data_IF_336453076490
#
_entry.id   IF_336453076490
#
_cell.length_a   1.000
_cell.length_b   1.000
_cell.length_c   1.000
_cell.angle_alpha   90.00
_cell.angle_beta   90.00
_cell.angle_gamma   90.00
#
_symmetry.space_group_name_H-M   'P 1'
#
loop_
_entity.id
_entity.type
_entity.pdbx_description
1 polymer ?
#
# COMPACT_ATOMS: atom_id res chain seq x y z
N UNK A 1 35.83 -32.37 73.55
CA UNK A 1 35.26 -32.94 72.50
C UNK A 1 35.95 -32.71 70.88
N UNK A 2 35.87 -33.82 70.68
CA UNK A 2 36.78 -34.16 69.23
C UNK A 2 36.18 -33.80 67.98
N UNK A 3 37.20 -32.56 67.27
CA UNK A 3 36.44 -31.81 65.98
C UNK A 3 36.27 -32.99 65.27
N UNK A 4 35.01 -33.41 64.57
CA UNK A 4 34.93 -34.44 63.23
C UNK A 4 35.17 -33.73 62.31
N UNK A 5 36.44 -34.36 61.30
CA UNK A 5 36.62 -33.85 60.57
C UNK A 5 35.33 -33.78 59.26
N UNK A 6 35.43 -32.54 59.35
CA UNK A 6 34.62 -31.98 57.79
C UNK A 6 35.23 -32.65 56.37
N UNK A 7 34.44 -33.47 56.34
CA UNK A 7 34.03 -34.14 54.97
C UNK A 7 34.45 -32.85 53.65
N UNK A 8 35.38 -33.82 52.68
CA UNK A 8 35.63 -32.38 51.50
C UNK A 8 34.24 -31.57 50.52
N UNK A 9 33.20 -32.51 50.56
CA UNK A 9 31.96 -32.13 49.88
C UNK A 9 31.26 -30.78 51.42
N UNK A 10 31.31 -31.20 52.44
CA UNK A 10 30.77 -29.89 53.62
C UNK A 10 31.82 -28.62 53.54
N UNK A 11 33.08 -29.28 53.41
CA UNK A 11 33.93 -27.85 52.95
C UNK A 11 33.51 -27.01 51.56
N UNK A 12 33.47 -27.34 50.77
CA UNK A 12 32.98 -26.94 49.48
C UNK A 12 32.00 -26.40 49.19
N UNK A 13 30.62 -27.26 50.37
CA UNK A 13 29.16 -26.35 50.90
C UNK A 13 29.41 -24.72 51.36
N UNK A 14 30.62 -25.30 52.27
CA UNK A 14 30.79 -23.73 53.37
C UNK A 14 31.60 -22.80 52.22
N UNK A 15 32.37 -22.85 51.49
CA UNK A 15 33.09 -21.95 50.88
C UNK A 15 31.90 -20.87 49.99
N UNK A 16 30.78 -22.03 49.07
CA UNK A 16 29.85 -21.43 48.49
C UNK A 16 29.16 -20.18 49.32
N UNK A 17 28.87 -20.81 50.58
CA UNK A 17 28.12 -19.71 51.29
C UNK A 17 28.69 -18.66 51.89
N UNK A 18 30.47 -18.65 52.22
CA UNK A 18 31.09 -17.76 52.67
C UNK A 18 31.75 -16.83 51.55
N UNK A 19 31.49 -16.59 50.47
CA UNK A 19 31.35 -16.24 48.98
C UNK A 19 30.51 -15.45 48.16
N UNK A 20 29.30 -15.53 48.59
CA UNK A 20 28.36 -15.36 47.87
C UNK A 20 28.20 -14.31 46.85
N UNK A 21 29.21 -13.56 46.57
CA UNK A 21 29.13 -12.06 45.77
C UNK A 21 30.50 -12.95 44.83
N UNK A 22 30.76 -14.05 44.85
CA UNK A 22 31.81 -14.66 43.69
C UNK A 22 31.19 -15.97 42.34
N UNK A 23 32.01 -15.80 41.49
CA UNK A 23 31.06 -16.59 40.44
C UNK A 23 31.45 -18.29 40.63
N UNK A 24 31.64 -18.55 41.94
CA UNK A 24 32.43 -20.10 42.20
C UNK A 24 30.54 -21.32 42.26
N UNK A 25 31.07 -22.44 41.58
CA UNK A 25 30.18 -22.94 41.28
C UNK A 25 30.88 -24.78 41.50
N UNK A 26 29.75 -25.66 42.28
CA UNK A 26 30.67 -26.77 42.79
C UNK A 26 29.72 -28.14 42.22
N UNK A 27 30.54 -28.68 41.70
CA UNK A 27 29.87 -30.54 42.06
C UNK A 27 29.58 -31.33 43.26
N UNK A 28 30.24 -30.63 44.27
CA UNK A 28 30.65 -31.50 45.23
C UNK A 28 31.47 -31.52 45.94
N UNK A 29 32.39 -31.59 45.00
CA UNK A 29 33.72 -32.23 45.28
C UNK A 29 34.94 -31.01 44.81
N UNK A 30 34.73 -30.54 43.62
CA UNK A 30 35.18 -29.48 43.51
C UNK A 30 35.10 -28.15 43.15
N UNK A 31 35.54 -27.17 43.68
CA UNK A 31 35.03 -25.74 43.88
C UNK A 31 35.89 -24.92 42.00
N UNK A 32 34.77 -24.81 41.18
CA UNK A 32 35.11 -24.09 40.00
C UNK A 32 35.13 -22.74 40.29
N UNK A 33 35.91 -21.79 39.89
CA UNK A 33 35.74 -20.06 39.38
C UNK A 33 35.06 -20.03 38.01
N UNK A 34 33.56 -19.57 37.61
CA UNK A 34 33.01 -19.27 36.66
C UNK A 34 33.79 -17.98 35.88
N UNK A 35 34.48 -17.29 36.39
CA UNK A 35 35.01 -15.96 35.57
C UNK A 35 36.59 -16.19 35.33
N UNK A 36 37.64 -17.30 35.88
CA UNK A 36 38.43 -17.96 35.22
C UNK A 36 38.68 -19.09 34.98
N UNK A 37 37.82 -19.88 34.81
CA UNK A 37 37.58 -20.99 33.73
C UNK A 37 38.65 -21.90 34.34
N UNK A 38 38.63 -22.25 35.65
CA UNK A 38 39.33 -23.28 36.32
C UNK A 38 38.97 -23.47 37.46
N UNK A 39 39.38 -24.80 37.95
CA UNK A 39 39.40 -25.19 39.32
C UNK A 39 39.88 -24.75 40.31
N UNK A 40 39.70 -23.98 41.63
CA UNK A 40 40.12 -23.85 42.69
C UNK A 40 40.32 -24.49 43.77
N UNK A 41 41.37 -24.59 44.28
CA UNK A 41 41.68 -25.67 45.82
C UNK A 41 41.24 -25.36 46.49
N UNK A 42 40.05 -26.44 47.13
CA UNK A 42 39.52 -25.90 48.35
C UNK A 42 40.25 -26.17 49.40
N UNK A 43 41.32 -26.86 49.65
CA UNK A 43 42.16 -27.33 50.97
C UNK A 43 42.46 -26.73 51.90
N UNK A 44 42.49 -25.04 51.68
CA UNK A 44 42.57 -23.64 52.73
C UNK A 44 41.99 -22.60 51.99
N UNK A 45 40.92 -22.04 53.12
CA UNK A 45 40.55 -20.82 52.76
C UNK A 45 41.42 -19.56 51.82
N UNK A 46 42.21 -19.81 52.54
CA UNK A 46 43.63 -18.38 52.09
C UNK A 46 43.61 -18.55 50.59
N UNK A 47 43.61 -19.89 50.01
CA UNK A 47 43.55 -19.80 48.47
C UNK A 47 42.59 -19.62 47.62
N UNK A 48 41.62 -19.68 48.42
CA UNK A 48 40.06 -18.99 47.57
C UNK A 48 40.38 -17.63 47.52
N UNK A 49 40.67 -16.99 48.83
CA UNK A 49 40.97 -15.30 49.11
C UNK A 49 42.26 -14.91 48.04
N UNK A 50 42.80 -15.95 47.96
CA UNK A 50 44.19 -15.28 47.08
C UNK A 50 43.87 -15.39 45.55
N UNK A 51 42.65 -16.32 45.37
CA UNK A 51 42.62 -16.50 43.60
C UNK A 51 41.63 -15.42 43.60
N UNK A 52 40.37 -14.42 44.41
CA UNK A 52 39.80 -13.59 44.09
C UNK A 52 40.63 -12.60 44.16
N UNK A 53 41.23 -12.41 44.97
CA UNK A 53 42.43 -11.15 45.22
C UNK A 53 43.28 -11.08 43.56
N UNK A 54 43.47 -11.95 42.66
CA UNK A 54 44.11 -11.82 41.69
C UNK A 54 43.55 -10.94 40.71
N UNK A 55 44.94 -10.31 39.43
CA UNK A 55 44.27 -9.25 39.08
C UNK A 55 43.36 -9.81 37.48
N UNK A 56 43.48 -11.28 36.87
CA UNK A 56 43.21 -12.02 36.10
C UNK A 56 41.51 -12.17 36.77
N UNK A 57 41.01 -12.89 38.30
CA UNK A 57 39.75 -12.93 38.82
C UNK A 57 39.15 -11.73 37.87
N UNK A 58 39.36 -10.47 39.00
CA UNK A 58 39.26 -8.97 39.19
C UNK A 58 38.65 -8.25 37.48
N UNK A 59 39.39 -8.89 36.93
CA UNK A 59 39.39 -8.50 35.42
C UNK A 59 38.29 -9.02 34.51
N UNK A 60 38.12 -10.49 34.86
CA UNK A 60 37.15 -11.09 34.36
C UNK A 60 35.98 -11.41 35.19
N UNK A 61 35.76 -11.08 36.34
CA UNK A 61 34.63 -10.69 37.07
C UNK A 61 33.84 -9.17 36.17
N UNK A 62 34.58 -8.70 35.71
CA UNK A 62 33.79 -7.10 35.22
C UNK A 62 33.58 -7.62 34.08
N UNK A 63 34.36 -7.96 33.35
CA UNK A 63 34.12 -8.88 31.63
C UNK A 63 33.10 -9.17 31.64
N UNK A 64 32.67 -10.37 32.63
CA UNK A 64 31.39 -11.49 32.25
C UNK A 64 30.22 -10.52 32.43
N UNK A 65 29.83 -9.12 33.20
CA UNK A 65 28.66 -8.35 33.48
C UNK A 65 28.26 -7.83 32.42
N UNK A 66 29.46 -7.51 31.66
CA UNK A 66 29.03 -6.45 30.35
C UNK A 66 28.89 -7.16 29.20
N UNK A 67 29.22 -8.78 29.13
CA UNK A 67 28.80 -9.58 28.02
C UNK A 67 28.30 -10.90 28.12
N UNK A 68 27.07 -11.07 28.29
CA UNK A 68 26.19 -12.35 28.47
C UNK A 68 25.95 -12.54 26.89
N UNK A 69 26.87 -13.31 26.08
CA UNK A 69 26.25 -13.91 25.13
C UNK A 69 25.48 -15.18 25.43
N UNK A 70 24.31 -14.78 24.88
CA UNK A 70 23.06 -16.31 25.08
C UNK A 70 23.10 -16.99 23.84
N UNK A 71 24.06 -18.29 24.60
CA UNK A 71 23.87 -19.08 23.62
C UNK A 71 22.80 -19.88 23.61
N UNK A 72 22.08 -19.97 21.88
CA UNK A 72 21.14 -21.10 21.48
C UNK A 72 21.06 -22.30 22.19
N UNK A 73 20.32 -22.49 23.24
CA UNK A 73 19.82 -23.81 23.52
C UNK A 73 18.26 -24.01 23.17
N UNK A 74 18.02 -24.79 22.10
CA UNK A 74 16.68 -25.29 21.54
C UNK A 74 15.61 -25.98 22.56
N UNK A 75 15.26 -24.68 23.15
CA UNK A 75 13.61 -25.09 23.70
C UNK A 75 12.99 -23.81 23.93
N UNK A 76 12.63 -22.88 22.64
CA UNK A 76 11.96 -22.04 23.01
C UNK A 76 10.52 -22.52 22.94
N UNK A 77 10.89 -21.92 24.94
CA UNK A 77 9.54 -22.00 25.90
C UNK A 77 8.76 -20.94 24.91
N UNK A 78 7.22 -21.36 24.52
CA UNK A 78 6.30 -20.15 24.11
C UNK A 78 6.61 -19.26 25.40
N UNK A 79 7.37 -18.36 24.78
CA UNK A 79 7.03 -16.93 25.53
C UNK A 79 5.53 -16.34 25.45
N UNK A 80 4.87 -16.41 26.48
CA UNK A 80 3.53 -15.91 26.01
C UNK A 80 4.32 -14.23 25.81
N UNK A 81 3.46 -13.89 24.65
CA UNK A 81 4.03 -12.59 24.27
C UNK A 81 3.36 -11.16 24.73
N UNK A 82 4.26 -10.63 25.66
CA UNK A 82 3.72 -9.56 25.93
C UNK A 82 1.95 -8.96 25.73
N UNK A 83 0.81 -8.89 26.21
CA UNK A 83 -0.32 -8.08 26.11
C UNK A 83 0.20 -7.01 25.77
N UNK A 84 0.16 -6.56 26.61
CA UNK A 84 0.90 -5.08 26.63
C UNK A 84 1.40 -4.26 25.17
N UNK A 85 2.67 -5.08 25.15
CA UNK A 85 3.57 -4.92 24.15
C UNK A 85 3.06 -4.85 22.52
N UNK A 86 1.87 -5.93 22.23
CA UNK A 86 0.81 -6.31 21.19
C UNK A 86 -0.13 -4.85 21.36
N UNK A 87 -0.95 -4.72 22.05
CA UNK A 87 -1.45 -3.42 22.05
C UNK A 87 -0.99 -2.11 22.28
N UNK A 88 -0.04 -1.58 22.49
CA UNK A 88 1.18 -0.71 22.41
C UNK A 88 1.21 -0.61 20.50
N UNK A 89 1.79 -2.16 20.29
CA UNK A 89 2.31 -2.18 18.66
C UNK A 89 0.99 -2.16 17.98
N UNK A 90 0.02 -2.49 18.45
CA UNK A 90 -1.85 -2.48 17.31
C UNK A 90 -2.29 -0.84 17.77
N UNK A 91 -1.83 -0.16 18.39
CA UNK A 91 -2.41 1.04 19.09
C UNK A 91 -1.37 2.30 18.29
N UNK A 92 -0.20 2.18 17.88
CA UNK A 92 0.72 2.97 17.32
C UNK A 92 0.36 2.37 16.00
N UNK A 93 0.09 1.31 15.70
CA UNK A 93 -0.09 1.01 13.76
C UNK A 93 -1.43 1.76 13.46
N UNK A 94 -2.38 1.52 14.43
CA UNK A 94 -3.85 1.80 13.92
C UNK A 94 -3.85 3.32 13.88
N UNK A 95 -3.21 4.47 14.92
CA UNK A 95 -3.23 5.61 14.97
C UNK A 95 -2.38 6.15 13.64
N UNK A 96 -1.80 5.49 12.94
CA UNK A 96 -0.75 6.13 12.23
C UNK A 96 0.52 6.72 12.54
N UNK A 97 0.67 5.79 13.78
CA UNK A 97 2.76 6.31 14.61
C UNK A 97 3.30 5.62 13.94
N UNK A 98 4.64 6.01 13.58
CA UNK A 98 5.58 5.05 12.94
C UNK A 98 5.95 4.43 14.39
N UNK A 99 6.84 3.16 14.31
CA UNK A 99 6.82 2.37 15.13
C UNK A 99 8.56 3.12 15.64
N UNK A 100 9.26 3.90 14.80
CA UNK A 100 10.32 4.62 14.97
C UNK A 100 10.39 5.68 15.61
N UNK A 101 9.16 5.88 16.48
CA UNK A 101 8.78 7.25 17.25
C UNK A 101 9.36 6.58 18.59
N UNK A 102 9.44 5.24 18.94
CA UNK A 102 9.78 4.63 19.92
C UNK A 102 10.98 4.59 20.18
N UNK A 103 12.30 5.15 19.51
CA UNK A 103 13.24 5.43 19.45
C UNK A 103 13.33 6.92 20.35
N UNK A 104 12.66 7.89 20.28
CA UNK A 104 12.61 9.10 20.98
C UNK A 104 12.22 8.69 22.40
N UNK A 105 13.39 9.60 23.16
CA UNK A 105 13.70 8.91 24.55
C UNK A 105 13.03 9.62 25.70
N UNK A 106 12.16 10.98 25.09
CA UNK A 106 11.03 11.47 25.73
C UNK A 106 9.98 11.43 25.36
N UNK A 107 9.51 10.38 24.82
CA UNK A 107 8.16 9.54 24.15
C UNK A 107 8.23 8.54 24.66
N UNK A 108 9.41 7.70 24.88
CA UNK A 108 9.64 7.02 25.60
C UNK A 108 9.25 6.78 26.96
N UNK A 109 9.88 7.57 27.62
CA UNK A 109 9.97 8.16 28.93
C UNK A 109 8.44 8.68 29.47
N UNK A 110 7.74 9.49 28.51
CA UNK A 110 6.47 9.87 28.91
C UNK A 110 5.33 8.17 29.14
N UNK A 111 5.66 7.44 27.80
CA UNK A 111 4.97 6.06 28.02
C UNK A 111 5.24 5.33 29.71
N UNK A 112 6.50 5.21 29.56
CA UNK A 112 6.88 4.60 30.57
C UNK A 112 6.70 4.67 31.97
N UNK A 113 6.31 6.16 32.35
CA UNK A 113 6.03 7.45 33.47
C UNK A 113 4.60 6.68 33.51
N UNK A 114 3.61 6.77 32.46
CA UNK A 114 2.26 6.86 32.87
C UNK A 114 1.81 5.38 32.92
N UNK A 115 2.42 4.48 31.88
CA UNK A 115 1.77 2.97 31.92
C UNK A 115 2.54 2.25 32.91
N UNK A 116 3.56 2.66 33.84
CA UNK A 116 4.13 1.51 34.64
C UNK A 116 4.32 0.60 34.14
N UNK A 117 4.93 0.56 32.72
CA UNK A 117 5.29 -0.31 32.16
C UNK A 117 6.74 -0.08 31.34
N UNK A 118 7.63 -0.84 30.73
CA UNK A 118 8.95 -0.76 30.12
C UNK A 118 8.70 -0.74 28.72
N UNK A 119 9.05 0.28 28.13
CA UNK A 119 8.60 0.13 26.73
C UNK A 119 9.81 -0.72 25.81
N UNK A 120 9.42 -1.50 25.31
CA UNK A 120 10.61 -2.47 24.15
C UNK A 120 11.22 -1.69 22.88
N UNK A 121 12.41 -1.69 22.69
CA UNK A 121 12.77 -1.20 21.79
C UNK A 121 11.99 -1.67 20.70
N UNK A 122 12.08 -0.58 19.52
CA UNK A 122 11.92 -0.60 18.20
C UNK A 122 11.65 -1.76 17.57
N UNK A 123 13.22 -2.34 17.30
CA UNK A 123 13.16 -3.66 16.82
C UNK A 123 12.62 -5.02 17.60
N UNK A 124 12.29 -4.98 18.31
CA UNK A 124 11.46 -5.62 19.16
C UNK A 124 10.21 -6.06 18.93
N UNK A 125 9.70 -4.58 19.11
CA UNK A 125 8.12 -4.16 17.81
C UNK A 125 8.58 -5.14 17.01
N UNK A 126 9.03 -4.65 16.13
CA UNK A 126 8.77 -4.97 15.08
C UNK A 126 8.82 -6.48 14.41
N UNK A 127 10.22 -7.08 15.41
CA UNK A 127 9.99 -8.41 14.59
C UNK A 127 9.37 -9.19 15.60
N UNK A 128 8.56 -9.18 16.54
CA UNK A 128 7.89 -9.99 17.42
C UNK A 128 6.60 -9.99 17.44
N UNK A 129 5.75 -8.58 17.04
CA UNK A 129 4.59 -8.00 17.06
C UNK A 129 3.94 -8.04 16.16
N UNK A 130 4.87 -7.44 14.98
CA UNK A 130 3.79 -6.52 13.91
C UNK A 130 3.38 -8.00 12.67
N UNK A 131 3.99 -9.24 13.01
CA UNK A 131 3.33 -10.07 12.37
C UNK A 131 2.26 -10.88 12.58
N UNK A 132 2.17 -10.51 14.16
CA UNK A 132 0.94 -10.80 14.69
C UNK A 132 -0.41 -10.46 14.33
N UNK A 133 -0.55 -9.14 14.36
CA UNK A 133 -1.48 -8.08 14.28
C UNK A 133 -1.70 -8.15 12.77
N UNK A 134 -0.80 -8.57 11.25
CA UNK A 134 -0.19 -8.74 10.21
C UNK A 134 -1.26 -10.34 10.21
N UNK A 135 -1.39 -10.81 10.65
CA UNK A 135 -1.95 -12.76 10.93
C UNK A 135 -3.59 -12.45 11.36
N UNK A 136 -3.78 -11.42 11.84
CA UNK A 136 -4.69 -11.13 12.46
C UNK A 136 -5.75 -10.19 11.62
N UNK A 137 -5.17 -8.94 10.78
CA UNK A 137 -5.39 -8.66 10.14
C UNK A 137 -5.96 -9.18 8.99
N UNK A 138 -5.36 -10.37 8.44
CA UNK A 138 -5.23 -11.28 7.12
C UNK A 138 -6.67 -11.97 7.36
N UNK A 139 -6.72 -13.01 8.90
CA UNK A 139 -7.59 -13.18 9.37
C UNK A 139 -9.06 -12.56 9.67
N UNK A 140 -9.42 -11.33 9.42
CA UNK A 140 -10.33 -10.72 9.85
C UNK A 140 -10.90 -10.05 8.21
N UNK A 141 -10.09 -10.18 7.34
CA UNK A 141 -10.15 -9.95 5.75
C UNK A 141 -10.85 -11.83 5.24
N UNK A 142 -9.91 -12.50 5.53
CA UNK A 142 -10.68 -13.86 5.17
C UNK A 142 -12.38 -13.87 5.41
N UNK A 143 -12.43 -13.86 6.61
CA UNK A 143 -14.01 -13.68 7.45
C UNK A 143 -14.76 -12.73 6.53
N UNK A 144 -14.44 -10.88 6.60
CA UNK A 144 -15.20 -10.70 5.35
C UNK A 144 -15.84 -10.85 4.41
N UNK A 145 -14.32 -11.74 3.64
CA UNK A 145 -14.73 -12.18 2.35
C UNK A 145 -15.48 -13.50 2.41
N UNK A 146 -15.10 -13.81 3.26
CA UNK A 146 -15.68 -15.26 3.34
C UNK A 146 -15.38 -16.70 2.09
N UNK A 147 -16.01 -17.11 1.45
CA UNK A 147 -16.66 -18.51 0.29
C UNK A 147 -17.13 -17.32 -0.66
N UNK A 148 -17.60 -16.06 -0.49
CA UNK A 148 -18.20 -15.13 -1.58
C UNK A 148 -17.39 -15.21 -2.74
N UNK A 149 -18.15 -14.79 -4.41
CA UNK A 149 -17.10 -14.01 -5.31
C UNK A 149 -16.61 -12.88 -5.02
N UNK A 150 -15.28 -12.72 -5.42
CA UNK A 150 -14.82 -11.48 -5.30
C UNK A 150 -14.16 -10.50 -6.55
N UNK A 151 -14.43 -9.39 -6.21
CA UNK A 151 -13.25 -9.11 -7.70
C UNK A 151 -12.09 -8.04 -7.28
N UNK A 152 -11.21 -8.22 -7.78
CA UNK A 152 -9.61 -7.95 -7.66
C UNK A 152 -9.05 -6.44 -8.72
N UNK A 153 -8.54 -5.83 -8.16
CA UNK A 153 -7.71 -4.45 -8.75
C UNK A 153 -6.20 -4.52 -8.63
N UNK A 154 -5.51 -4.89 -9.48
CA UNK A 154 -4.24 -4.64 -9.36
C UNK A 154 -3.74 -3.23 -10.43
N UNK A 155 -2.88 -2.50 -9.20
CA UNK A 155 -2.61 -1.18 -10.20
C UNK A 155 -0.97 -1.33 -9.28
N UNK A 156 -0.36 -0.75 -10.56
CA UNK A 156 1.40 -0.51 -10.17
C UNK A 156 1.50 1.27 -10.06
N UNK A 157 3.03 1.34 -9.39
CA UNK A 157 3.46 3.02 -9.36
C UNK A 157 4.79 2.94 -9.09
N UNK A 158 5.32 3.79 -9.68
CA UNK A 158 6.70 3.83 -9.62
C UNK A 158 6.92 5.10 -8.65
N UNK A 159 8.10 4.72 -6.93
CA UNK A 159 7.97 5.34 -6.54
C UNK A 159 9.30 6.37 -6.65
N UNK A 160 9.71 7.44 -5.29
CA UNK A 160 10.48 8.34 -5.30
C UNK A 160 12.28 7.87 -5.62
N UNK A 161 12.02 6.90 -5.72
CA UNK A 161 13.44 6.07 -5.66
C UNK A 161 13.50 4.79 -6.96
N UNK A 162 12.59 4.84 -7.89
CA UNK A 162 12.64 4.62 -9.02
C UNK A 162 12.07 2.79 -9.01
N UNK A 163 11.44 2.70 -7.57
CA UNK A 163 10.95 1.20 -7.45
C UNK A 163 9.79 0.99 -7.84
N UNK A 164 9.42 -0.20 -8.22
CA UNK A 164 8.03 -0.25 -9.13
C UNK A 164 6.93 -1.04 -7.99
N UNK A 165 6.32 -0.52 -7.08
CA UNK A 165 5.22 -1.23 -6.40
C UNK A 165 3.76 -1.45 -6.49
N UNK A 166 3.30 -2.71 -6.51
CA UNK A 166 2.20 -3.06 -6.49
C UNK A 166 1.28 -2.85 -5.59
N UNK A 167 0.10 -2.65 -5.42
CA UNK A 167 -0.80 -2.80 -4.80
C UNK A 167 -2.20 -3.31 -5.21
N UNK A 168 -2.63 -4.91 -4.84
CA UNK A 168 -3.91 -5.16 -5.10
C UNK A 168 -5.06 -4.93 -3.66
N UNK A 169 -5.93 -4.95 -4.40
CA UNK A 169 -7.41 -4.57 -3.71
C UNK A 169 -8.25 -6.13 -3.96
N UNK A 170 -9.29 -5.75 -3.20
CA UNK A 170 -9.77 -6.98 -3.12
C UNK A 170 -11.36 -6.76 -2.69
N UNK A 171 -12.31 -7.24 -2.96
CA UNK A 171 -14.16 -6.47 -2.95
C UNK A 171 -14.71 -7.92 -3.09
N UNK A 172 -15.96 -8.44 -1.92
CA UNK A 172 -16.45 -9.20 -1.77
C UNK A 172 -17.89 -8.58 -3.20
N UNK A 173 -17.98 -9.11 -3.78
CA UNK A 173 -19.40 -9.27 -5.31
C UNK A 173 -20.47 -9.52 -4.31
N UNK A 174 -21.50 -9.02 -3.96
CA UNK A 174 -23.07 -9.44 -3.08
C UNK A 174 -24.09 -8.60 -4.09
N UNK A 175 -25.18 -8.75 -3.62
CA UNK A 175 -26.13 -8.02 -4.04
C UNK A 175 -26.33 -6.57 -3.03
N UNK A 176 -25.11 -6.56 -2.27
CA UNK A 176 -25.19 -4.96 -1.53
C UNK A 176 -23.69 -4.32 -1.93
N UNK A 177 -23.38 -3.16 -1.50
CA UNK A 177 -21.80 -2.46 -2.03
C UNK A 177 -21.56 -2.81 -1.04
N UNK A 178 -19.92 -3.54 -1.07
CA UNK A 178 -18.74 -3.73 -0.03
C UNK A 178 -17.79 -3.02 -0.20
N UNK A 179 -16.99 -3.27 0.83
CA UNK A 179 -15.78 -2.15 0.88
C UNK A 179 -14.69 -2.61 0.58
N UNK A 180 -14.03 -2.00 -0.25
CA UNK A 180 -12.72 -2.43 -0.86
C UNK A 180 -11.92 -2.72 -0.04
N UNK A 181 -10.90 -3.36 0.48
CA UNK A 181 -9.73 -3.82 1.33
C UNK A 181 -8.32 -4.30 0.49
N UNK A 182 -7.19 -3.41 0.97
CA UNK A 182 -6.06 -3.41 0.73
C UNK A 182 -5.61 -5.03 0.57
N UNK A 183 -5.32 -6.09 -0.12
CA UNK A 183 -4.83 -7.04 0.31
C UNK A 183 -3.16 -7.23 0.15
N UNK A 184 -2.75 -6.91 -0.73
CA UNK A 184 -1.43 -7.42 -0.95
C UNK A 184 -0.94 -5.98 -1.21
N UNK A 185 0.78 -5.76 -0.84
CA UNK A 185 1.22 -4.74 -1.44
C UNK A 185 3.44 -5.33 -1.59
N UNK A 186 3.14 -4.87 -2.93
CA UNK A 186 4.59 -5.38 -3.09
C UNK A 186 5.62 -5.06 -4.00
N UNK A 187 6.84 -4.83 -3.44
CA UNK A 187 7.65 -4.27 -4.76
C UNK A 187 7.89 -5.16 -5.58
N UNK A 188 8.05 -5.05 -7.39
CA UNK A 188 8.09 -5.68 -8.57
C UNK A 188 9.31 -5.73 -8.91
N UNK A 189 10.27 -6.41 -9.24
CA UNK A 189 11.87 -6.33 -9.84
C UNK A 189 11.31 -5.61 -11.47
N UNK A 190 10.46 -5.69 -12.05
CA UNK A 190 10.34 -5.04 -13.21
C UNK A 190 8.86 -5.00 -13.98
N UNK A 191 8.50 -3.59 -14.40
CA UNK A 191 7.00 -3.96 -15.01
C UNK A 191 6.65 -4.67 -16.29
N UNK A 192 6.02 -6.03 -15.86
CA UNK A 192 5.54 -6.15 -17.20
C UNK A 192 4.35 -7.76 -16.80
N UNK A 193 3.86 -8.38 -17.89
CA UNK A 193 2.84 -8.85 -17.95
C UNK A 193 2.77 -10.25 -16.84
N UNK A 194 4.45 -10.73 -16.66
CA UNK A 194 4.69 -11.98 -15.99
C UNK A 194 4.59 -11.73 -14.80
N UNK A 195 5.10 -10.81 -14.22
CA UNK A 195 5.29 -10.12 -12.77
C UNK A 195 4.08 -9.44 -12.40
N UNK A 196 3.39 -8.94 -12.92
CA UNK A 196 2.06 -8.54 -12.46
C UNK A 196 1.00 -9.88 -12.48
N UNK A 197 0.77 -10.73 -13.31
CA UNK A 197 0.24 -12.06 -13.08
C UNK A 197 0.44 -13.10 -11.51
N UNK A 198 2.13 -13.10 -11.63
CA UNK A 198 2.82 -13.73 -10.11
C UNK A 198 2.37 -12.80 -9.28
N UNK A 199 2.48 -11.78 -8.86
CA UNK A 199 1.59 -10.73 -7.97
C UNK A 199 0.48 -10.97 -7.47
N UNK A 200 -0.35 -11.32 -8.42
CA UNK A 200 -1.99 -11.32 -8.76
C UNK A 200 -1.75 -12.69 -7.79
N UNK A 201 -1.44 -14.11 -8.38
CA UNK A 201 -1.19 -15.57 -8.02
C UNK A 201 -1.37 -14.89 -6.43
N UNK A 202 -0.02 -14.48 -6.12
CA UNK A 202 0.75 -14.48 -5.18
C UNK A 202 -0.58 -13.56 -4.09
N UNK A 203 -0.95 -12.57 -3.90
CA UNK A 203 -2.27 -12.30 -3.43
C UNK A 203 -3.54 -13.19 -3.39
N UNK A 204 -3.76 -13.52 -4.29
CA UNK A 204 -4.85 -14.76 -3.91
C UNK A 204 -4.22 -16.32 -2.75
N UNK A 205 -3.09 -16.29 -3.00
CA UNK A 205 -2.53 -17.19 -1.60
C UNK A 205 -2.64 -16.98 -0.86
N UNK A 206 -2.37 -15.41 -0.47
CA UNK A 206 -3.36 -14.79 0.78
C UNK A 206 -4.08 -15.16 1.12
N UNK A 207 -5.43 -14.76 0.75
CA UNK A 207 -6.91 -14.81 0.46
C UNK A 207 -7.08 -15.88 0.64
N UNK A 208 -6.65 -17.51 0.50
CA UNK A 208 -6.83 -19.02 0.16
C UNK A 208 -5.35 -19.36 0.94
N UNK A 209 -5.27 -19.49 2.16
CA UNK A 209 -3.55 -20.67 2.41
C UNK A 209 -3.46 -21.87 1.78
N UNK A 210 -4.74 -22.63 1.77
CA UNK A 210 -5.38 -24.10 1.36
C UNK A 210 -5.47 -24.48 0.04
N UNK A 211 -5.23 -23.42 -0.76
CA UNK A 211 -5.40 -23.28 -1.95
C UNK A 211 -6.60 -22.39 -2.90
N UNK A 212 -6.01 -21.69 -3.88
CA UNK A 212 -6.52 -20.69 -4.63
C UNK A 212 -8.02 -21.51 -5.19
N UNK A 213 -8.66 -20.56 -5.02
CA UNK A 213 -10.72 -20.09 -5.21
C UNK A 213 -10.58 -19.70 -6.50
N UNK A 214 -10.29 -20.68 -7.79
CA UNK A 214 -10.05 -19.86 -9.10
C UNK A 214 -11.26 -19.34 -9.47
N UNK A 215 -12.47 -20.16 -9.61
CA UNK A 215 -13.96 -20.42 -9.57
C UNK A 215 -14.76 -18.60 -9.11
N UNK A 216 -14.15 -18.04 -7.78
CA UNK A 216 -14.72 -17.19 -7.11
C UNK A 216 -13.57 -16.16 -7.48
N UNK A 217 -13.14 -15.59 -8.23
CA UNK A 217 -12.45 -14.96 -9.17
C UNK A 217 -13.53 -13.98 -10.26
N UNK A 218 -14.61 -13.66 -9.78
CA UNK A 218 -15.16 -13.18 -11.37
C UNK A 218 -14.65 -11.73 -12.14
N UNK A 219 -14.04 -10.89 -11.71
CA UNK A 219 -13.64 -10.01 -12.18
C UNK A 219 -12.19 -9.39 -11.60
N UNK A 220 -11.45 -9.13 -12.42
CA UNK A 220 -9.70 -8.20 -12.61
C UNK A 220 -9.96 -7.24 -13.35
N UNK A 221 -9.72 -6.16 -12.22
CA UNK A 221 -9.69 -4.69 -12.66
C UNK A 221 -7.97 -3.75 -13.00
N UNK A 222 -7.93 -3.57 -14.01
CA UNK A 222 -6.35 -3.25 -14.38
C UNK A 222 -7.00 -1.49 -15.24
N UNK A 223 -5.48 -0.97 -14.82
CA UNK A 223 -5.20 -0.21 -15.94
C UNK A 223 -5.58 -1.05 -17.28
N UNK A 224 -5.29 0.13 -18.32
CA UNK A 224 -5.33 -0.18 -20.08
C UNK A 224 -4.04 -0.08 -20.72
N UNK A 225 -2.82 -0.23 -19.76
CA UNK A 225 -1.52 -0.51 -20.59
C UNK A 225 -1.65 -2.37 -21.50
N UNK A 226 -1.02 -1.91 -22.09
CA UNK A 226 -0.75 -3.31 -23.24
C UNK A 226 0.13 -4.65 -22.13
N UNK A 227 1.15 -4.32 -21.12
CA UNK A 227 1.20 -5.12 -20.31
C UNK A 227 0.05 -5.87 -19.14
N UNK A 228 -0.20 -4.72 -18.73
CA UNK A 228 -1.78 -5.36 -17.93
C UNK A 228 -3.02 -5.65 -18.82
N UNK A 229 -3.11 -5.63 -19.93
CA UNK A 229 -4.02 -5.99 -20.63
C UNK A 229 -3.75 -7.72 -21.41
N UNK A 230 -2.18 -8.41 -21.07
CA UNK A 230 -1.64 -8.95 -21.51
C UNK A 230 -1.61 -10.26 -20.50
N UNK A 231 -1.11 -9.63 -18.84
CA UNK A 231 -1.97 -10.01 -17.86
C UNK A 231 -3.21 -10.44 -17.61
N UNK A 232 -4.19 -9.83 -17.79
CA UNK A 232 -5.43 -10.25 -17.50
C UNK A 232 -5.57 -11.34 -18.22
N UNK A 233 -5.37 -11.26 -19.32
CA UNK A 233 -5.77 -12.16 -20.68
C UNK A 233 -4.82 -13.68 -20.48
N UNK A 234 -3.71 -13.74 -19.82
CA UNK A 234 -2.92 -14.67 -19.42
C UNK A 234 -3.85 -15.36 -18.04
N UNK A 235 -3.74 -14.36 -17.00
CA UNK A 235 -4.71 -14.81 -15.97
C UNK A 235 -6.14 -15.47 -16.29
N UNK A 236 -6.81 -15.53 -17.25
CA UNK A 236 -8.01 -15.43 -17.80
C UNK A 236 -8.15 -17.28 -18.03
N UNK A 237 -6.59 -17.69 -18.32
CA UNK A 237 -6.59 -19.17 -18.31
C UNK A 237 -6.53 -19.81 -17.09
N UNK A 238 -5.97 -19.16 -16.31
CA UNK A 238 -6.15 -19.82 -14.68
C UNK A 238 -7.53 -19.37 -14.14
N UNK A 239 -8.25 -18.64 -14.35
CA UNK A 239 -9.48 -18.32 -13.31
C UNK A 239 -10.48 -18.21 -14.79
N UNK A 240 -11.49 -19.23 -14.46
CA UNK A 240 -12.21 -19.67 -16.15
C UNK A 240 -13.35 -18.66 -15.80
N UNK A 241 -14.05 -18.14 -14.77
CA UNK A 241 -15.00 -17.45 -14.32
C UNK A 241 -14.59 -15.70 -14.53
N UNK A 242 -12.91 -15.55 -14.61
CA UNK A 242 -12.80 -14.08 -14.35
C UNK A 242 -12.77 -13.47 -15.52
N UNK A 243 -14.02 -12.26 -15.74
CA UNK A 243 -13.64 -10.72 -16.59
C UNK A 243 -12.37 -9.72 -16.13
N UNK A 244 -11.78 -9.62 -17.57
CA UNK A 244 -10.72 -8.95 -17.46
C UNK A 244 -11.17 -7.36 -18.12
N UNK A 245 -11.32 -6.49 -16.94
CA UNK A 245 -11.98 -4.90 -17.35
C UNK A 245 -10.82 -4.10 -17.38
N UNK A 246 -10.43 -3.07 -18.50
CA UNK A 246 -9.72 -2.35 -17.81
C UNK A 246 -10.93 -0.99 -17.38
N UNK A 247 -10.20 -0.31 -16.76
CA UNK A 247 -10.57 1.15 -15.52
C UNK A 247 -11.47 2.10 -16.41
N UNK A 248 -12.61 2.20 -16.26
CA UNK A 248 -13.51 3.20 -17.16
C UNK A 248 -12.65 4.86 -17.30
N UNK A 249 -12.47 5.02 -15.44
CA UNK A 249 -12.40 6.51 -15.45
C UNK A 249 -11.02 6.91 -16.11
N UNK A 250 -9.92 6.05 -16.31
CA UNK A 250 -8.34 5.81 -16.65
C UNK A 250 -8.78 6.06 -18.20
N UNK A 251 -9.90 5.14 -18.81
CA UNK A 251 -10.14 5.56 -20.27
C UNK A 251 -10.68 6.70 -20.52
N UNK A 252 -11.46 6.86 -19.76
CA UNK A 252 -12.21 9.03 -20.02
C UNK A 252 -10.85 9.83 -20.13
N UNK A 253 -9.50 9.76 -19.02
CA UNK A 253 -8.61 10.59 -18.45
C UNK A 253 -7.47 10.73 -19.52
N UNK A 254 -7.70 9.23 -20.51
CA UNK A 254 -7.08 9.06 -21.93
C UNK A 254 -7.32 10.11 -23.23
N UNK A 255 -8.84 10.01 -23.04
CA UNK A 255 -9.89 11.06 -23.59
C UNK A 255 -9.92 12.38 -23.37
N UNK A 256 -9.22 12.32 -22.17
CA UNK A 256 -8.92 13.93 -21.41
C UNK A 256 -7.54 14.50 -22.00
N UNK A 257 -6.55 13.20 -22.14
CA UNK A 257 -5.12 14.13 -22.47
C UNK A 257 -5.31 13.90 -24.21
N UNK A 258 -6.14 13.40 -24.71
CA UNK A 258 -6.49 13.47 -26.47
C UNK A 258 -7.20 14.66 -26.92
N UNK A 259 -7.59 15.67 -25.88
CA UNK A 259 -8.19 16.59 -25.73
C UNK A 259 -7.04 17.99 -25.93
N UNK A 260 -6.30 17.60 -24.64
CA UNK A 260 -5.69 18.15 -24.09
C UNK A 260 -3.98 18.29 -25.60
N UNK A 261 -4.17 17.61 -26.29
CA UNK A 261 -2.81 17.15 -27.01
C UNK A 261 -3.73 17.84 -28.71
N UNK A 262 -4.96 18.39 -28.39
CA UNK A 262 -5.75 19.01 -29.81
C UNK A 262 -5.45 20.44 -29.39
N UNK A 263 -5.05 21.51 -28.64
CA UNK A 263 -5.05 22.45 -28.08
C UNK A 263 -3.83 22.81 -27.24
N UNK A 264 -2.42 22.82 -27.77
CA UNK A 264 -1.25 23.23 -27.77
C UNK A 264 -0.80 24.60 -27.05
N UNK A 265 -1.68 25.57 -27.46
CA UNK A 265 -1.63 26.85 -27.06
C UNK A 265 -2.16 26.81 -25.23
N UNK A 266 -3.37 26.45 -24.91
CA UNK A 266 -3.37 26.64 -23.51
C UNK A 266 -2.38 25.89 -23.13
N UNK A 267 -2.06 24.23 -23.44
CA UNK A 267 -1.18 24.11 -22.84
C UNK A 267 0.35 24.46 -22.36
N UNK A 268 0.15 24.99 -23.78
CA UNK A 268 1.68 25.75 -23.35
C UNK A 268 1.70 26.81 -22.20
N UNK A 269 0.34 27.81 -22.10
CA UNK A 269 0.45 28.50 -21.06
C UNK A 269 0.36 28.31 -19.57
N UNK A 270 -0.16 26.97 -19.49
CA UNK A 270 -0.13 26.15 -18.31
C UNK A 270 1.11 25.92 -18.13
N UNK A 271 2.15 25.27 -19.24
CA UNK A 271 3.35 24.85 -18.51
C UNK A 271 4.18 25.75 -18.62
N UNK A 272 4.15 27.37 -18.96
CA UNK A 272 4.82 28.49 -18.46
C UNK A 272 4.95 29.54 -16.90
N UNK A 273 3.29 29.43 -16.73
CA UNK A 273 2.42 29.86 -15.08
C UNK A 273 3.03 28.41 -14.49
N UNK A 274 2.74 27.42 -14.49
CA UNK A 274 3.42 26.72 -13.25
C UNK A 274 3.74 25.23 -13.96
N UNK A 275 4.85 24.63 -13.36
CA UNK A 275 5.51 23.42 -13.85
C UNK A 275 4.25 22.33 -13.49
N UNK A 276 3.88 21.49 -14.50
CA UNK A 276 2.31 20.71 -14.68
C UNK A 276 2.60 20.03 -13.17
N UNK A 277 1.98 20.31 -12.05
CA UNK A 277 1.78 19.20 -11.14
C UNK A 277 0.96 18.71 -11.46
N UNK A 278 1.70 17.05 -11.80
CA UNK A 278 0.83 15.89 -12.10
C UNK A 278 0.52 15.56 -10.48
N UNK A 279 -0.89 15.93 -10.55
CA UNK A 279 -1.94 15.46 -9.20
C UNK A 279 -2.92 14.68 -9.63
N UNK A 280 -3.93 14.92 -10.56
CA UNK A 280 -4.84 14.54 -10.65
C UNK A 280 -5.53 14.03 -11.88
N UNK A 281 -6.54 13.37 -12.10
CA UNK A 281 -7.16 13.29 -13.55
C UNK A 281 -8.22 14.57 -13.70
N UNK A 282 -7.71 14.63 -15.11
CA UNK A 282 -8.39 15.78 -15.68
C UNK A 282 -8.40 17.26 -15.39
N UNK A 283 -7.41 17.27 -14.28
CA UNK A 283 -6.45 18.40 -13.95
C UNK A 283 -6.41 19.82 -14.60
N UNK A 284 -5.87 19.64 -15.82
CA UNK A 284 -5.85 20.19 -17.22
C UNK A 284 -7.04 20.69 -17.61
N UNK A 285 -8.40 20.08 -18.02
CA UNK A 285 -9.36 20.42 -17.87
C UNK A 285 -10.33 21.47 -16.88
N UNK A 286 -10.06 20.97 -15.60
CA UNK A 286 -10.62 21.62 -14.28
C UNK A 286 -9.41 22.58 -14.51
N UNK A 287 -8.30 23.14 -14.76
CA UNK A 287 -7.84 24.56 -15.40
C UNK A 287 -8.13 24.85 -16.37
N UNK A 288 -8.85 24.78 -17.75
CA UNK A 288 -9.77 25.29 -18.45
C UNK A 288 -11.15 26.07 -18.22
N UNK A 289 -11.85 25.25 -17.59
CA UNK A 289 -12.98 25.80 -16.42
C UNK A 289 -12.09 27.10 -15.52
N UNK A 290 -11.78 26.95 -15.29
CA UNK A 290 -10.94 27.96 -14.86
C UNK A 290 -10.85 29.11 -15.41
N UNK A 291 -10.19 29.07 -16.16
CA UNK A 291 -8.70 30.34 -17.29
C UNK A 291 -10.21 30.83 -17.79
N UNK A 292 -11.38 30.15 -18.56
CA UNK A 292 -12.58 30.54 -19.35
C UNK A 292 -13.33 31.35 -18.39
N UNK A 293 -13.72 30.67 -17.42
CA UNK A 293 -14.47 31.93 -16.10
C UNK A 293 -14.32 32.95 -15.79
N UNK A 294 -12.80 32.86 -15.80
CA UNK A 294 -11.77 34.48 -15.12
C UNK A 294 -11.12 34.59 -15.91
N UNK A 295 -11.23 34.69 -17.32
CA UNK A 295 -10.27 34.84 -18.74
C UNK A 295 -9.47 36.52 -18.58
N UNK A 296 -10.82 37.62 -18.81
CA UNK A 296 -10.05 38.96 -18.16
C UNK A 296 -9.10 39.06 -17.15
N UNK A 297 -9.57 38.72 -16.08
CA UNK A 297 -8.96 39.18 -14.84
C UNK A 297 -7.52 38.43 -14.58
N UNK A 298 -7.69 37.05 -15.69
CA UNK A 298 -6.28 36.41 -15.79
C UNK A 298 -5.53 37.05 -16.40
N UNK A 299 -6.15 37.76 -17.86
CA UNK A 299 -5.45 38.68 -18.29
C UNK A 299 -4.61 39.95 -18.08
N UNK A 300 -5.80 40.54 -17.52
CA UNK A 300 -5.30 41.40 -16.34
C UNK A 300 -3.88 41.53 -15.70
N UNK A 301 -4.19 40.23 -14.55
CA UNK A 301 -3.02 39.66 -13.65
C UNK A 301 -1.63 39.68 -14.31
N UNK A 302 -1.64 38.99 -15.65
CA UNK A 302 -0.96 38.62 -16.68
C UNK A 302 0.09 39.55 -17.14
N UNK A 303 -0.97 40.75 -17.93
CA UNK A 303 -0.06 41.93 -18.37
C UNK A 303 0.14 42.83 -17.55
N UNK A 304 0.02 43.18 -16.37
CA UNK A 304 0.57 43.70 -14.98
C UNK A 304 2.12 43.09 -14.68
N UNK A 305 2.12 41.55 -14.72
CA UNK A 305 3.62 41.24 -14.72
C UNK A 305 4.76 41.62 -15.58
N UNK A 306 6.07 42.39 -14.69
CA UNK A 306 7.06 42.65 -15.53
C UNK A 306 7.73 41.38 -16.22
N UNK A 307 7.98 41.70 -17.45
CA UNK A 307 8.35 41.16 -18.57
C UNK A 307 10.01 41.00 -18.43
N UNK A 308 10.39 41.65 -18.10
CA UNK A 308 11.98 41.35 -17.58
C UNK A 308 12.40 40.71 -16.76
N UNK A 309 11.50 40.04 -15.90
CA UNK A 309 11.56 39.32 -14.65
C UNK A 309 11.75 37.66 -15.31
N UNK A 310 11.22 37.61 -16.26
CA UNK A 310 11.46 36.26 -16.64
C UNK A 310 10.81 35.91 -18.22
N UNK A 311 11.57 34.60 -18.89
CA UNK A 311 11.20 35.15 -20.29
C UNK A 311 9.72 34.03 -20.48
N UNK A 312 9.54 33.25 -18.81
CA UNK A 312 8.14 32.87 -19.34
C UNK A 312 6.96 33.62 -18.95
N UNK A 313 7.56 34.77 -18.49
CA UNK A 313 6.37 35.90 -18.33
C UNK A 313 6.05 36.34 -19.43
N UNK A 314 6.88 36.75 -20.34
CA UNK A 314 7.12 37.39 -21.64
C UNK A 314 6.31 36.06 -22.55
N UNK A 315 6.63 35.23 -22.88
CA UNK A 315 5.94 34.35 -23.28
C UNK A 315 4.40 34.09 -23.20
N UNK A 316 3.76 34.12 -21.77
CA UNK A 316 2.86 34.50 -20.84
C UNK A 316 2.08 35.15 -21.64
N UNK A 317 2.49 36.44 -21.33
CA UNK A 317 1.78 37.95 -22.52
C UNK A 317 1.56 37.31 -23.43
N UNK A 318 2.27 37.00 -24.46
CA UNK A 318 2.35 36.76 -25.84
C UNK A 318 0.85 35.69 -26.14
N UNK A 319 0.97 34.69 -25.43
CA UNK A 319 -0.38 33.69 -25.59
C UNK A 319 -1.65 33.99 -25.20
N UNK A 320 -1.53 35.16 -23.69
CA UNK A 320 -3.01 35.77 -23.50
C UNK A 320 -3.18 36.46 -24.65
N UNK A 321 -2.27 37.18 -25.21
CA UNK A 321 -2.85 38.33 -26.33
C UNK A 321 -3.51 37.07 -27.31
N UNK A 322 -2.99 36.22 -27.99
CA UNK A 322 -3.74 35.57 -29.00
C UNK A 322 -5.11 35.01 -28.50
N UNK A 323 -5.64 36.21 -29.73
CA UNK A 323 -7.41 35.87 -29.71
C UNK A 323 -7.76 34.29 -29.91
N UNK A 324 -7.17 33.32 -30.32
CA UNK A 324 -7.65 32.19 -30.84
C UNK A 324 -7.76 31.14 -29.14
N UNK A 325 -6.41 31.93 -28.39
CA UNK A 325 -6.41 31.40 -26.86
C UNK A 325 -8.06 31.34 -26.49
N UNK A 326 -8.82 32.64 -26.63
CA UNK A 326 -9.87 32.68 -25.89
C UNK A 326 -10.84 32.14 -26.76
N UNK A 327 -11.36 31.91 -28.35
CA UNK A 327 -11.84 31.22 -28.86
C UNK A 327 -11.82 29.11 -28.46
N UNK A 328 -10.30 28.62 -28.25
CA UNK A 328 -9.72 27.72 -27.68
C UNK A 328 -10.74 27.17 -26.79
N UNK A 329 -10.58 28.11 -25.47
CA UNK A 329 -11.02 28.04 -24.38
C UNK A 329 -12.38 27.93 -23.92
N UNK A 330 -13.50 28.96 -25.06
CA UNK A 330 -14.25 28.59 -25.03
C UNK A 330 -15.32 27.28 -25.72
N UNK A 331 -14.49 27.13 -26.94
CA UNK A 331 -14.69 25.94 -27.85
C UNK A 331 -14.48 24.38 -26.71
N UNK A 332 -13.55 24.67 -25.97
CA UNK A 332 -13.18 23.69 -24.59
C UNK A 332 -13.98 23.65 -23.86
N UNK A 333 -13.92 24.54 -23.11
CA UNK A 333 -15.13 24.92 -21.96
C UNK A 333 -16.90 24.53 -22.49
N UNK A 334 -17.12 24.80 -23.57
CA UNK A 334 -18.38 24.59 -23.76
C UNK A 334 -18.62 23.06 -24.10
N UNK A 335 -17.45 22.25 -24.95
CA UNK A 335 -17.92 21.02 -25.75
C UNK A 335 -17.35 19.69 -24.99
N UNK A 336 -16.21 19.98 -23.63
CA UNK A 336 -15.48 19.19 -23.39
C UNK A 336 -15.13 19.20 -21.47
N UNK A 337 -15.61 20.48 -21.04
CA UNK A 337 -15.43 20.24 -19.56
C UNK A 337 -16.35 19.46 -19.07
N UNK A 338 -17.20 18.86 -19.91
CA UNK A 338 -18.01 17.98 -19.03
C UNK A 338 -17.80 16.63 -18.61
N UNK A 339 -16.64 16.04 -19.44
CA UNK A 339 -15.63 15.04 -19.17
C UNK A 339 -15.39 14.84 -17.61
N UNK A 340 -14.65 16.51 -16.99
CA UNK A 340 -14.15 16.49 -15.41
C UNK A 340 -15.48 15.56 -14.76
N UNK A 341 -16.94 16.41 -14.97
CA UNK A 341 -17.91 15.51 -14.10
C UNK A 341 -17.64 14.18 -14.52
N UNK A 342 -17.87 13.50 -15.62
CA UNK A 342 -17.90 11.84 -15.81
C UNK A 342 -16.75 11.60 -14.92
N UNK A 343 -15.35 12.13 -14.84
CA UNK A 343 -14.18 11.02 -14.16
C UNK A 343 -14.59 11.16 -12.71
N UNK A 344 -14.81 12.30 -11.97
CA UNK A 344 -15.44 12.34 -10.64
C UNK A 344 -16.74 11.70 -10.86
N UNK A 345 -17.66 11.50 -11.44
CA UNK A 345 -18.54 10.75 -11.37
C UNK A 345 -18.46 8.92 -11.08
N UNK A 346 -18.17 8.85 -11.95
CA UNK A 346 -16.96 7.96 -12.22
C UNK A 346 -16.19 7.21 -10.51
N UNK A 347 -15.53 8.25 -10.45
CA UNK A 347 -14.75 7.86 -9.27
C UNK A 347 -15.77 7.76 -7.40
N UNK A 348 -16.98 7.75 -7.86
CA UNK A 348 -17.71 8.17 -6.58
C UNK A 348 -17.97 6.75 -6.24
N UNK A 349 -18.16 5.63 -4.84
CA UNK A 349 -18.18 4.79 -4.61
C UNK A 349 -19.66 4.17 -4.53
N UNK A 350 -20.01 3.06 -4.57
CA UNK A 350 -20.92 1.82 -4.31
C UNK A 350 -22.00 2.55 -5.68
N UNK A 351 -21.68 2.66 -6.79
CA UNK A 351 -22.26 2.94 -8.12
C UNK A 351 -22.64 1.30 -8.73
N UNK A 352 -23.63 1.12 -8.92
CA UNK A 352 -23.72 -0.53 -9.31
C UNK A 352 -23.42 -0.24 -11.08
N UNK A 353 -23.58 -1.68 -11.67
CA UNK A 353 -23.32 -1.86 -12.96
C UNK A 353 -24.21 -0.68 -14.15
N UNK A 354 -25.12 -0.70 -13.52
CA UNK A 354 -26.59 0.25 -14.33
C UNK A 354 -25.94 1.18 -14.26
N UNK A 355 -25.62 2.29 -12.99
CA UNK A 355 -25.25 3.82 -12.96
C UNK A 355 -24.52 3.84 -13.90
N UNK A 356 -23.32 3.10 -13.52
CA UNK A 356 -22.01 3.14 -14.28
C UNK A 356 -21.73 3.09 -15.48
N UNK A 357 -22.36 2.66 -16.34
CA UNK A 357 -22.73 2.39 -17.67
C UNK A 357 -23.45 3.36 -18.45
N UNK A 358 -24.45 3.91 -17.34
CA UNK A 358 -25.49 4.44 -17.83
C UNK A 358 -24.17 6.51 -17.92
N UNK A 359 -23.85 6.12 -17.40
CA UNK A 359 -22.68 7.38 -17.26
C UNK A 359 -21.74 7.72 -18.57
N UNK A 360 -21.04 6.37 -18.86
CA UNK A 360 -20.28 6.33 -19.22
C UNK A 360 -21.39 6.23 -21.18
N UNK A 361 -22.32 6.09 -21.54
CA UNK A 361 -23.23 6.13 -22.54
C UNK A 361 -23.79 7.91 -23.08
N UNK A 362 -23.93 8.38 -21.63
CA UNK A 362 -24.49 9.52 -21.69
C UNK A 362 -23.28 10.22 -22.14
N UNK A 363 -21.91 10.16 -21.54
CA UNK A 363 -21.23 10.80 -21.75
C UNK A 363 -20.46 10.43 -23.54
N UNK A 364 -20.52 9.56 -23.79
CA UNK A 364 -20.96 9.00 -25.71
C UNK A 364 -21.12 10.00 -26.63
N UNK A 365 -22.50 9.70 -26.06
CA UNK A 365 -23.92 10.42 -26.38
C UNK A 365 -23.36 11.92 -26.60
N UNK A 366 -22.97 12.83 -25.27
CA UNK A 366 -23.00 14.30 -25.71
C UNK A 366 -21.37 14.20 -26.46
N UNK A 367 -20.61 13.42 -26.44
CA UNK A 367 -19.24 13.44 -27.12
C UNK A 367 -19.52 13.65 -28.70
N UNK A 368 -20.64 12.44 -29.27
CA UNK A 368 -21.34 12.57 -30.75
C UNK A 368 -21.63 13.67 -31.22
N UNK A 369 -22.44 14.74 -30.06
CA UNK A 369 -23.38 15.88 -30.75
C UNK A 369 -22.15 17.04 -30.78
N UNK A 370 -20.80 17.18 -30.27
CA UNK A 370 -20.32 18.17 -31.00
C UNK A 370 -20.10 18.10 -32.08
N UNK A 371 -20.08 19.60 -32.69
CA UNK A 371 -19.79 20.20 -33.73
C UNK A 371 -18.87 21.26 -34.33
N UNK A 372 -17.95 21.50 -35.34
CA UNK A 372 -17.56 22.47 -35.65
C UNK A 372 -16.12 22.48 -36.38
N UNK A 373 -16.02 23.64 -37.67
CA UNK A 373 -14.37 23.67 -38.38
C UNK A 373 -13.00 23.01 -37.83
N UNK A 374 -13.17 22.80 -36.26
CA UNK A 374 -12.23 21.74 -35.71
C UNK A 374 -12.20 20.30 -35.58
N UNK A 375 -13.60 20.55 -36.88
CA UNK A 375 -13.94 18.57 -37.08
C UNK A 375 -13.13 17.37 -36.93
N UNK A 376 -12.18 18.17 -37.33
CA UNK A 376 -10.72 16.84 -37.15
C UNK A 376 -10.89 16.46 -35.54
N UNK A 377 -10.17 17.62 -34.90
CA UNK A 377 -10.37 17.17 -33.18
C UNK A 377 -11.07 16.94 -32.36
N UNK A 378 -12.71 17.03 -33.09
CA UNK A 378 -14.07 16.80 -32.68
C UNK A 378 -13.94 14.66 -32.52
N UNK A 379 -13.52 14.54 -34.05
CA UNK A 379 -13.66 13.63 -34.64
C UNK A 379 -12.49 12.36 -34.22
N UNK A 380 -11.19 12.81 -34.08
CA UNK A 380 -10.01 12.14 -33.33
C UNK A 380 -10.68 11.92 -31.83
N UNK A 381 -11.23 12.96 -30.60
CA UNK A 381 -11.43 12.69 -29.47
C UNK A 381 -12.98 11.49 -29.79
N UNK A 382 -13.85 11.58 -30.20
CA UNK A 382 -14.33 10.29 -30.53
C UNK A 382 -13.96 9.17 -30.84
N UNK A 383 -13.01 9.54 -32.01
CA UNK A 383 -12.21 7.92 -32.43
C UNK A 383 -12.02 7.34 -31.20
N UNK A 384 -11.12 8.38 -30.18
CA UNK A 384 -10.47 7.84 -29.09
C UNK A 384 -11.63 7.62 -28.22
N UNK A 385 -12.06 8.14 -27.74
CA UNK A 385 -13.46 7.07 -27.06
C UNK A 385 -13.67 5.53 -27.30
N UNK A 386 -14.27 5.76 -28.84
CA UNK A 386 -14.71 4.24 -29.10
C UNK A 386 -13.26 3.68 -28.70
N UNK A 387 -12.38 3.72 -29.73
CA UNK A 387 -10.63 2.97 -29.69
C UNK A 387 -10.69 2.61 -27.77
N UNK A 388 -10.88 3.34 -27.23
CA UNK A 388 -10.67 3.29 -25.50
C UNK A 388 -11.90 2.29 -25.10
N UNK A 389 -13.02 2.48 -25.63
CA UNK A 389 -14.09 1.53 -25.30
C UNK A 389 -13.92 -0.13 -25.80
N UNK A 390 -13.78 0.02 -27.30
CA UNK A 390 -13.05 -1.14 -27.91
C UNK A 390 -12.27 -2.08 -27.15
N UNK A 391 -11.32 -1.35 -27.07
CA UNK A 391 -10.55 -2.22 -26.40
C UNK A 391 -10.50 -2.97 -24.93
N UNK A 392 -11.25 -2.39 -24.63
CA UNK A 392 -11.90 -3.08 -22.85
C UNK A 392 -12.83 -4.34 -23.35
N UNK A 393 -12.26 -4.99 -23.93
CA UNK A 393 -12.72 -6.60 -23.94
C UNK A 393 -14.18 -6.64 -22.97
N UNK A 394 -13.38 -7.12 -22.45
CA UNK A 394 -14.59 -6.94 -21.09
C UNK A 394 -15.56 -6.03 -20.41
N UNK A 395 -15.88 -5.29 -21.41
CA UNK A 395 -17.11 -4.46 -20.87
C UNK A 395 -18.10 -4.59 -21.74
N UNK A 396 -18.18 -5.54 -22.88
CA UNK A 396 -19.12 -6.63 -23.43
C UNK A 396 -20.06 -7.13 -22.94
N UNK A 397 -19.07 -8.06 -21.80
CA UNK A 397 -19.54 -9.09 -20.90
C UNK A 397 -20.08 -8.35 -20.16
N UNK A 398 -19.85 -6.76 -19.64
CA UNK A 398 -20.31 -6.18 -18.53
C UNK A 398 -21.73 -5.53 -18.82
N UNK A 399 -22.15 -5.63 -20.08
CA UNK A 399 -22.91 -4.60 -20.75
C UNK A 399 -23.98 -5.78 -21.18
N UNK A 400 -23.79 -7.18 -21.11
CA UNK A 400 -24.63 -8.38 -21.10
C UNK A 400 -25.27 -8.50 -19.66
N UNK A 401 -24.27 -8.49 -18.52
CA UNK A 401 -24.89 -8.63 -17.11
C UNK A 401 -25.88 -7.36 -16.80
N UNK A 402 -25.45 -6.53 -17.21
CA UNK A 402 -26.77 -5.38 -17.20
C UNK A 402 -27.80 -5.55 -17.90
N UNK A 403 -28.05 -5.98 -18.75
CA UNK A 403 -29.38 -6.35 -19.67
C UNK A 403 -29.80 -7.40 -18.94
N UNK A 404 -29.49 -8.08 -18.20
CA UNK A 404 -29.64 -9.05 -17.67
C UNK A 404 -29.90 -8.82 -16.66
N UNK A 405 -29.74 -8.30 -15.61
CA UNK A 405 -30.06 -7.53 -14.20
C UNK A 405 -31.53 -6.41 -14.93
N UNK A 406 -31.37 -5.91 -15.82
CA UNK A 406 -32.73 -5.21 -16.14
C UNK A 406 -33.34 -5.56 -17.01
N UNK A 407 -33.61 -7.09 -16.80
CA UNK A 407 -34.45 -8.00 -17.96
C UNK A 407 -35.02 -7.55 -19.16
N UNK A 408 -33.68 -7.47 -20.03
CA UNK A 408 -34.21 -7.09 -21.38
C UNK A 408 -33.81 -8.24 -21.95
N UNK A 409 -34.88 -8.60 -23.25
CA UNK A 409 -34.92 -10.26 -23.96
C UNK A 409 -33.74 -10.14 -25.11
N UNK A 410 -32.37 -9.22 -25.09
CA UNK A 410 -31.36 -9.07 -25.87
C UNK A 410 -30.36 -10.43 -25.44
N UNK A 411 -30.43 -11.35 -26.52
CA UNK A 411 -29.75 -12.40 -26.09
C UNK A 411 -28.41 -11.39 -26.04
N UNK A 412 -27.54 -11.46 -24.97
CA UNK A 412 -26.25 -11.20 -25.09
C UNK A 412 -25.42 -12.45 -25.33
N UNK A 413 -23.86 -12.48 -26.13
CA UNK A 413 -23.14 -13.01 -26.32
C UNK A 413 -22.40 -13.11 -25.32
N UNK A 414 -22.68 -13.98 -24.23
CA UNK A 414 -21.15 -13.71 -23.05
C UNK A 414 -20.48 -14.75 -23.94
N UNK A 415 -18.91 -15.20 -23.37
CA UNK A 415 -18.17 -15.59 -23.82
C UNK A 415 -18.00 -16.45 -22.52
N UNK A 416 -18.14 -16.09 -20.93
CA UNK A 416 -18.25 -16.58 -19.65
C UNK A 416 -19.31 -17.10 -19.24
N UNK A 417 -19.90 -18.50 -18.64
CA UNK A 417 -20.81 -19.12 -18.10
C UNK A 417 -20.97 -18.60 -16.90
N UNK A 418 -21.52 -17.70 -16.65
CA UNK A 418 -21.99 -17.31 -15.08
C UNK A 418 -23.40 -17.79 -14.36
N UNK A 419 -23.69 -18.19 -13.16
CA UNK A 419 -24.63 -18.89 -12.64
C UNK A 419 -25.63 -17.85 -12.25
N UNK A 420 -26.66 -17.78 -12.17
CA UNK A 420 -27.17 -16.63 -11.61
C UNK A 420 -27.07 -15.89 -10.66
N UNK A 421 -26.60 -16.30 -9.48
CA UNK A 421 -25.91 -16.28 -8.22
C UNK A 421 -24.65 -15.06 -8.93
N UNK A 422 -23.86 -15.66 -9.64
CA UNK A 422 -22.70 -14.64 -9.83
C UNK A 422 -23.31 -13.83 -10.28
N UNK A 423 -24.09 -13.66 -11.74
CA UNK A 423 -24.79 -12.32 -12.30
C UNK A 423 -24.91 -11.38 -11.34
N UNK A 424 -26.32 -11.69 -10.13
CA UNK A 424 -26.84 -11.00 -8.92
C UNK A 424 -25.49 -10.28 -8.02
N UNK A 425 -24.60 -10.98 -8.00
CA UNK A 425 -23.59 -10.25 -7.13
C UNK A 425 -22.63 -9.52 -7.82
N UNK A 426 -22.76 -9.52 -8.86
CA UNK A 426 -21.95 -8.41 -10.01
C UNK A 426 -22.76 -6.79 -9.85
N UNK A 427 -23.92 -6.96 -9.38
CA UNK A 427 -24.76 -5.62 -9.28
C UNK A 427 -23.65 -3.95 -8.85
N UNK A 428 -23.38 -4.52 -7.66
CA UNK A 428 -22.04 -3.58 -7.52
C UNK A 428 -21.09 -3.41 -7.71
N UNK A 429 -20.45 -5.18 -8.51
CA UNK A 429 -19.10 -4.73 -9.31
C UNK A 429 -18.63 -3.38 -9.89
N UNK A 430 -17.09 -3.13 -9.18
CA UNK A 430 -16.54 -1.76 -10.22
C UNK A 430 -15.97 -1.44 -11.57
N UNK A 431 -16.24 -0.45 -11.81
CA UNK A 431 -15.91 -0.43 -13.25
C UNK A 431 -14.67 0.25 -13.37
N UNK A 432 -14.05 0.76 -11.99
CA UNK A 432 -12.98 1.72 -12.09
C UNK A 432 -12.02 1.58 -11.19
N UNK A 433 -10.64 1.41 -11.35
CA UNK A 433 -9.29 1.00 -10.51
C UNK A 433 -9.15 2.19 -9.23
N UNK A 434 -10.24 3.25 -9.53
CA UNK A 434 -9.62 4.44 -8.45
C UNK A 434 -9.56 4.40 -7.03
N UNK A 435 -9.90 3.27 -6.64
CA UNK A 435 -9.71 2.64 -4.85
C UNK A 435 -7.99 2.30 -4.87
N UNK A 436 -7.68 1.73 -5.85
CA UNK A 436 -6.23 1.49 -5.99
C UNK A 436 -5.45 1.82 -6.13
N UNK A 437 -5.60 3.33 -6.93
CA UNK A 437 -4.64 4.38 -7.17
C UNK A 437 -4.72 5.47 -6.07
N UNK A 438 -6.22 5.62 -5.31
CA UNK A 438 -6.05 6.26 -4.28
C UNK A 438 -5.41 5.65 -2.79
N UNK A 439 -5.01 3.98 -2.90
CA UNK A 439 -4.34 3.79 -2.06
C UNK A 439 -2.57 4.14 -1.82
N UNK A 440 -2.64 4.63 -3.54
CA UNK A 440 -1.00 5.26 -3.62
C UNK A 440 -0.96 6.36 -2.99
N UNK A 441 -1.80 7.18 -2.82
CA UNK A 441 -2.26 8.35 -2.44
C UNK A 441 -1.16 8.39 -1.21
N UNK A 442 -1.58 7.49 -0.11
CA UNK A 442 -1.44 7.08 1.13
C UNK A 442 0.16 6.39 1.34
N UNK A 443 1.19 5.94 0.01
CA UNK A 443 2.55 6.02 -0.09
C UNK A 443 2.64 7.26 0.00
N UNK A 444 2.62 8.51 -0.01
CA UNK A 444 3.50 10.02 0.11
C UNK A 444 3.16 9.88 1.53
N UNK A 445 2.59 9.49 2.36
CA UNK A 445 2.77 9.82 3.75
C UNK A 445 3.91 8.65 4.20
N UNK A 446 3.55 7.73 3.69
CA UNK A 446 4.39 6.36 4.06
C UNK A 446 6.00 6.81 4.02
N UNK A 447 6.31 6.93 2.61
CA UNK A 447 7.64 6.75 1.87
C UNK A 447 7.90 8.04 1.96
N UNK A 448 7.85 9.24 2.65
CA UNK A 448 8.32 10.41 2.94
C UNK A 448 9.80 10.39 2.85
N UNK A 449 11.17 11.43 3.02
CA UNK A 449 12.34 11.14 2.84
C UNK A 449 12.96 10.62 4.44
N UNK A 450 12.12 11.00 5.50
CA UNK A 450 12.56 10.51 7.22
C UNK A 450 12.16 9.16 7.09
N UNK A 451 11.80 8.87 6.50
CA UNK A 451 10.89 6.64 6.41
C UNK A 451 11.55 5.90 5.30
N UNK A 452 13.28 6.52 5.23
CA UNK A 452 13.49 5.66 3.84
C UNK A 452 14.30 4.28 5.06
N UNK A 453 14.45 4.10 6.23
CA UNK A 453 14.76 2.85 6.44
C UNK A 453 13.67 1.50 6.53
N UNK A 454 12.70 1.61 5.63
CA UNK A 454 11.36 0.28 5.70
C UNK A 454 12.01 -0.45 5.01
N UNK A 455 12.09 -1.69 5.25
CA UNK A 455 12.30 -2.96 4.78
C UNK A 455 11.15 -3.28 4.13
N UNK A 456 11.13 -3.64 2.85
CA UNK A 456 9.60 -3.96 1.87
C UNK A 456 8.78 -4.62 2.76
N UNK A 457 8.86 -5.84 3.32
CA UNK A 457 8.51 -6.63 3.86
C UNK A 457 7.74 -5.80 5.46
N UNK A 458 8.08 -4.96 5.89
CA UNK A 458 7.65 -4.03 6.50
C UNK A 458 6.11 -3.51 6.17
N UNK A 459 6.72 -2.75 4.73
CA UNK A 459 5.44 -1.98 4.41
C UNK A 459 4.23 -2.88 3.74
N UNK A 460 4.59 -3.60 3.36
CA UNK A 460 3.29 -4.59 3.36
C UNK A 460 2.54 -4.75 3.95
N UNK A 461 3.42 -4.97 5.81
CA UNK A 461 2.04 -5.27 7.09
C UNK A 461 1.38 -3.97 7.23
N UNK A 462 2.05 -2.92 7.15
CA UNK A 462 1.55 -1.51 7.13
C UNK A 462 0.47 -0.79 6.52
N UNK A 463 0.27 -1.38 5.58
CA UNK A 463 -0.95 -1.29 4.77
C UNK A 463 -1.90 -1.57 4.78
N UNK A 464 -2.26 -3.13 5.50
CA UNK A 464 -3.24 -3.92 5.59
C UNK A 464 -3.88 -3.36 6.61
N UNK A 465 -2.97 -3.02 7.45
CA UNK A 465 -3.72 -2.10 9.03
C UNK A 465 -4.51 -1.16 8.90
N UNK A 466 -4.39 -0.24 7.69
CA UNK A 466 -5.17 0.46 7.31
C UNK A 466 -6.56 0.56 6.69
N UNK A 467 -7.50 -0.30 7.30
CA UNK A 467 -9.03 -0.69 6.62
C UNK A 467 -9.80 0.70 6.14
N UNK A 468 -9.15 1.95 6.08
CA UNK A 468 -9.61 3.43 5.97
C UNK A 468 -9.32 3.29 4.25
N UNK A 469 -9.80 2.63 3.63
CA UNK A 469 -10.26 3.89 1.83
C UNK A 469 -11.21 4.86 1.95
#
# INVERSE_FOLDING_TARGET
MPKIPSTKKGKVAQYLLDFPNETFKSDGHVLYCVACGQSVSCLQRSLITQHINTTKHKENKVRKFQCTQNFITSSASLNSKSNFNTDLCRALIKADIPLTKLKNSTFKMFLEKYTWQTIPEESSIRKNYVEIIYNETLSKIRDIIGNGPIWVSVVETTNVDGRYIANCIVGKLNSEPSKPIVLNCGELTKCNHQTIARFFNDAMGLLWPQGIHHENVLLFLSDGAPYMVKAGKVLTTFYPKMLHLTCLAHGFHRVTETVRAQFPLFDSLIATIKKPIITRWSTWLAAVKYYSYNFEKNKDIISNLDSDNSISIAKAKDIMQNNELKNNLAYISANFCFLVEVIKKLETSNLTIIESLAIVENAANTLNEVQGVQVKSGVIIKNKLNDVLAKNVGLQNIKAIRNILLNKNENPSMNIEFTPSDISNMKYAPLTSVDVERSFSRYKSILRPNRRTFKFENVRCFKLFRRRL
#
